data_IF_375262680926
#
_entry.id   IF_375262680926
#
_cell.length_a   1.000
_cell.length_b   1.000
_cell.length_c   1.000
_cell.angle_alpha   90.00
_cell.angle_beta   90.00
_cell.angle_gamma   90.00
#
_symmetry.space_group_name_H-M   'P 1'
#
loop_
_entity.id
_entity.type
_entity.pdbx_description
1 polymer ?
#
# COMPACT_ATOMS: atom_id res chain seq x y z
N UNK A 1 17.81 -13.45 19.74
CA UNK A 1 16.41 -12.60 20.06
C UNK A 1 15.29 -12.90 18.88
N UNK A 2 14.66 -13.68 18.75
CA UNK A 2 14.24 -15.07 18.08
C UNK A 2 12.79 -14.10 17.55
N UNK A 3 12.02 -13.40 17.88
CA UNK A 3 10.99 -12.51 17.36
C UNK A 3 10.49 -11.39 18.04
N UNK A 4 9.74 -10.84 17.38
CA UNK A 4 9.37 -9.30 17.64
C UNK A 4 7.78 -9.36 17.64
N UNK A 5 7.19 -9.79 18.58
CA UNK A 5 5.75 -9.84 18.43
C UNK A 5 5.05 -8.34 19.77
N UNK A 6 4.49 -7.81 19.43
CA UNK A 6 3.05 -6.68 19.90
C UNK A 6 1.41 -7.40 19.66
N UNK A 7 1.64 -8.27 21.24
CA UNK A 7 0.43 -9.58 20.79
C UNK A 7 -1.27 -8.53 21.16
N UNK A 8 -1.33 -7.39 21.45
CA UNK A 8 -2.39 -6.74 21.50
C UNK A 8 -3.01 -5.65 20.36
N UNK A 9 -2.08 -5.18 19.55
CA UNK A 9 -2.08 -3.94 18.17
C UNK A 9 -1.89 -3.67 17.16
N UNK A 10 -0.78 -4.85 16.96
CA UNK A 10 -0.78 -4.86 15.26
C UNK A 10 0.18 -3.79 14.90
N UNK A 11 0.73 -3.01 15.46
CA UNK A 11 1.28 -1.63 14.83
C UNK A 11 2.95 -1.58 15.12
N UNK A 12 3.97 -1.53 14.66
CA UNK A 12 5.27 -1.27 15.04
C UNK A 12 5.22 0.33 15.15
N UNK A 13 5.35 0.34 16.23
CA UNK A 13 6.12 1.86 16.34
C UNK A 13 6.28 3.39 16.00
N UNK A 14 4.66 3.71 16.16
CA UNK A 14 4.64 5.47 16.02
C UNK A 14 4.09 6.12 17.14
N UNK A 15 2.75 5.26 18.02
CA UNK A 15 2.27 6.14 19.31
C UNK A 15 1.79 4.51 20.17
N UNK A 16 3.10 3.48 20.00
CA UNK A 16 2.59 2.21 20.93
C UNK A 16 3.84 1.95 21.89
N UNK A 17 3.80 1.36 23.15
CA UNK A 17 5.00 0.40 23.67
C UNK A 17 4.66 -0.60 23.48
N UNK A 18 5.52 -1.51 23.71
CA UNK A 18 6.38 -2.75 23.85
C UNK A 18 4.93 -3.58 24.26
N UNK A 19 3.99 -3.39 25.00
CA UNK A 19 3.13 -3.64 25.81
C UNK A 19 1.63 -3.13 25.04
N UNK A 20 1.64 -2.32 24.20
CA UNK A 20 0.19 -1.87 23.63
C UNK A 20 0.01 -0.32 24.54
N UNK A 21 0.53 -0.49 25.30
CA UNK A 21 0.47 1.20 26.16
C UNK A 21 0.36 2.05 25.12
N UNK A 22 -0.44 3.29 24.88
CA UNK A 22 0.02 4.60 24.56
C UNK A 22 0.98 5.00 24.86
N UNK A 23 2.20 5.19 24.05
CA UNK A 23 3.68 5.94 24.81
C UNK A 23 3.19 7.60 25.26
N UNK A 24 3.75 7.72 26.50
CA UNK A 24 3.34 8.73 27.02
C UNK A 24 3.93 9.66 26.02
N UNK A 25 3.24 10.99 26.25
CA UNK A 25 3.55 12.37 25.77
C UNK A 25 5.22 12.60 26.42
N UNK A 26 6.18 12.10 25.49
CA UNK A 26 7.63 11.97 25.94
C UNK A 26 8.07 13.33 26.22
N UNK A 27 7.94 14.17 27.58
CA UNK A 27 8.62 15.19 27.49
C UNK A 27 10.19 15.93 26.70
N UNK A 28 10.13 16.89 26.87
CA UNK A 28 11.43 17.21 25.83
C UNK A 28 12.55 16.93 25.91
N UNK A 29 12.56 15.75 27.10
CA UNK A 29 14.01 14.79 27.49
C UNK A 29 14.07 14.01 26.52
N UNK A 30 15.06 14.22 25.45
CA UNK A 30 15.44 12.94 24.66
C UNK A 30 16.56 11.76 25.40
N UNK A 31 17.11 11.59 26.53
CA UNK A 31 17.76 10.82 27.44
C UNK A 31 17.59 9.82 28.47
N UNK A 32 16.45 9.61 28.51
CA UNK A 32 15.72 8.65 29.37
C UNK A 32 15.89 7.21 28.89
N UNK A 33 16.28 6.54 30.00
CA UNK A 33 16.73 5.22 29.53
C UNK A 33 15.48 4.85 29.13
N UNK A 34 14.53 4.64 29.00
CA UNK A 34 13.21 3.99 28.86
C UNK A 34 13.04 4.33 26.96
N UNK A 35 13.00 5.51 26.78
CA UNK A 35 13.64 6.42 25.29
C UNK A 35 14.73 5.73 24.53
N UNK A 36 15.70 5.71 24.59
CA UNK A 36 16.80 4.74 24.30
C UNK A 36 16.61 3.66 23.92
N UNK A 37 16.16 2.45 24.89
CA UNK A 37 15.84 0.95 24.71
C UNK A 37 14.88 0.94 23.82
N UNK A 38 13.61 1.73 23.76
CA UNK A 38 12.47 2.13 22.02
C UNK A 38 13.40 2.36 21.19
N UNK A 39 14.17 3.82 20.75
CA UNK A 39 14.50 3.60 19.75
C UNK A 39 15.71 3.04 19.36
N UNK A 40 16.40 2.43 19.96
CA UNK A 40 17.28 1.36 19.72
C UNK A 40 16.60 -0.31 19.20
N UNK A 41 15.11 -0.56 20.01
CA UNK A 41 14.90 -1.66 19.49
C UNK A 41 13.79 -1.19 17.86
N UNK A 42 13.30 -0.04 17.84
CA UNK A 42 12.88 0.47 16.67
C UNK A 42 14.31 0.74 15.43
N UNK A 43 15.17 1.02 15.64
CA UNK A 43 16.63 0.91 14.75
C UNK A 43 17.12 -0.29 14.49
N UNK A 44 16.90 -1.39 15.55
CA UNK A 44 16.87 -3.02 14.80
C UNK A 44 15.70 -3.75 14.23
N UNK A 45 14.74 -3.34 14.84
CA UNK A 45 13.92 -3.95 13.73
C UNK A 45 13.74 -3.09 12.05
N UNK A 46 14.31 -1.89 12.15
CA UNK A 46 14.44 -1.52 10.21
C UNK A 46 15.46 -1.78 9.70
N UNK A 47 16.44 -1.81 10.40
CA UNK A 47 17.22 -2.32 9.99
C UNK A 47 17.89 -4.08 10.10
N UNK A 48 16.78 -4.73 10.00
CA UNK A 48 16.48 -5.81 9.80
C UNK A 48 15.65 -6.47 8.66
N UNK A 49 14.80 -4.86 8.42
CA UNK A 49 13.51 -5.30 7.56
C UNK A 49 14.10 -4.87 5.83
N UNK A 50 15.07 -3.29 6.27
CA UNK A 50 15.69 -2.88 5.13
C UNK A 50 16.67 -4.01 4.55
N UNK A 51 17.53 -4.31 5.19
CA UNK A 51 18.51 -5.11 4.95
C UNK A 51 18.24 -6.09 4.32
N UNK A 52 16.53 -7.00 4.94
CA UNK A 52 16.58 -8.27 4.56
C UNK A 52 16.10 -8.15 3.23
N UNK A 53 15.43 -7.02 3.03
CA UNK A 53 14.19 -6.58 1.85
C UNK A 53 15.01 -5.91 1.12
N UNK A 54 15.54 -4.99 1.16
CA UNK A 54 16.80 -4.06 -0.13
C UNK A 54 18.03 -3.98 -0.48
N UNK A 55 18.44 -4.63 0.52
CA UNK A 55 20.31 -5.30 0.48
C UNK A 55 20.44 -6.81 0.13
N UNK A 56 19.69 -7.99 0.59
CA UNK A 56 19.70 -9.17 0.69
C UNK A 56 18.82 -9.14 -0.39
N UNK A 57 17.80 -8.74 -0.67
CA UNK A 57 16.36 -9.00 -1.74
C UNK A 57 15.66 -10.38 -1.10
N UNK A 58 15.67 -10.56 0.02
CA UNK A 58 14.96 -11.55 0.63
C UNK A 58 13.91 -11.28 1.27
N UNK A 59 12.72 -12.11 1.07
CA UNK A 59 11.58 -12.36 2.17
C UNK A 59 11.79 -12.05 3.34
N UNK A 60 10.94 -11.09 4.03
CA UNK A 60 11.07 -11.40 5.75
C UNK A 60 9.31 -11.78 6.22
N UNK A 61 9.92 -12.43 7.28
CA UNK A 61 8.27 -12.58 7.81
C UNK A 61 8.03 -12.18 8.86
N UNK A 62 7.17 -11.20 9.45
CA UNK A 62 6.73 -10.85 10.60
C UNK A 62 5.73 -11.32 11.73
N UNK A 63 5.58 -11.36 12.30
CA UNK A 63 4.61 -11.81 13.79
C UNK A 63 3.85 -10.71 14.33
N UNK A 64 2.27 -11.42 13.77
CA UNK A 64 0.72 -10.22 14.46
C UNK A 64 -0.16 -11.52 15.53
N UNK A 65 -0.27 -10.79 16.35
CA UNK A 65 -1.26 -11.62 17.04
C UNK A 65 -2.80 -10.69 16.87
N UNK A 66 -3.39 -11.20 16.65
CA UNK A 66 -4.71 -10.61 16.38
C UNK A 66 -5.80 -11.53 17.40
N UNK A 67 -6.78 -11.28 18.30
CA UNK A 67 -7.89 -11.34 19.43
C UNK A 67 -8.78 -12.32 18.78
N UNK A 68 -9.49 -12.96 19.06
CA UNK A 68 -10.85 -13.40 18.30
C UNK A 68 -11.73 -12.37 18.17
N UNK A 69 -12.72 -11.65 17.57
CA UNK A 69 -13.68 -10.76 17.67
C UNK A 69 -15.14 -11.48 17.41
N UNK A 70 -16.15 -10.74 17.90
CA UNK A 70 -17.71 -10.96 16.86
C UNK A 70 -17.58 -10.60 15.76
N UNK A 71 -16.48 -9.69 15.31
CA UNK A 71 -16.73 -9.00 13.98
C UNK A 71 -16.25 -9.43 13.11
N UNK A 72 -16.58 -9.47 11.80
CA UNK A 72 -15.33 -9.15 10.28
C UNK A 72 -14.15 -8.42 10.61
N UNK A 73 -13.11 -8.43 10.33
CA UNK A 73 -12.02 -7.16 10.24
C UNK A 73 -11.12 -7.41 9.39
N UNK A 74 -10.72 -6.00 8.54
CA UNK A 74 -9.71 -5.89 7.88
C UNK A 74 -8.72 -5.04 8.15
N UNK A 75 -7.59 -6.11 8.41
CA UNK A 75 -6.28 -5.01 9.02
C UNK A 75 -5.31 -4.75 8.05
N UNK A 76 -5.29 -3.47 7.74
CA UNK A 76 -3.70 -3.38 6.64
C UNK A 76 -2.70 -3.26 7.18
N UNK A 77 -1.50 -3.64 6.69
CA UNK A 77 -0.28 -3.92 7.24
C UNK A 77 0.44 -3.04 6.87
N UNK A 78 1.34 -1.95 7.41
CA UNK A 78 2.07 -1.55 7.38
C UNK A 78 3.57 -1.62 7.78
N UNK A 79 4.12 -2.20 7.08
CA UNK A 79 5.33 -3.11 8.54
C UNK A 79 6.73 -2.02 8.26
N UNK A 80 6.93 -0.67 7.06
CA UNK A 80 7.63 -0.64 6.82
C UNK A 80 6.99 1.13 6.36
N UNK A 81 7.44 2.20 6.59
CA UNK A 81 7.39 3.37 5.84
C UNK A 81 8.29 3.65 4.67
N UNK A 82 7.41 2.93 3.77
CA UNK A 82 8.28 2.67 2.12
C UNK A 82 6.58 2.66 1.10
N UNK A 83 7.27 3.55 0.23
CA UNK A 83 5.70 3.75 -0.49
C UNK A 83 4.78 2.45 -1.19
N UNK A 84 3.52 2.25 -0.93
CA UNK A 84 2.72 1.11 -1.04
C UNK A 84 2.44 0.54 -2.22
N UNK A 85 3.61 0.63 -3.43
CA UNK A 85 4.17 -0.25 -4.46
C UNK A 85 5.11 -0.87 -4.30
N UNK A 86 5.81 -1.35 -3.23
CA UNK A 86 6.98 -1.58 -3.66
C UNK A 86 6.97 -3.13 -2.71
N UNK A 87 5.96 -3.12 -1.38
CA UNK A 87 5.88 -4.18 -0.82
C UNK A 87 4.64 -4.76 -0.75
N UNK A 88 4.71 -6.22 -0.96
CA UNK A 88 3.72 -7.30 -0.80
C UNK A 88 3.61 -8.41 0.20
N UNK A 89 2.45 -8.85 0.30
CA UNK A 89 2.37 -10.34 1.17
C UNK A 89 2.81 -11.15 -0.05
N UNK A 90 3.26 -11.83 0.51
CA UNK A 90 4.23 -13.51 0.10
C UNK A 90 3.30 -14.75 0.59
N UNK A 91 3.23 -14.72 1.81
CA UNK A 91 2.31 -15.80 2.48
C UNK A 91 1.77 -15.57 3.58
N UNK A 92 0.78 -16.33 4.40
CA UNK A 92 0.26 -15.74 5.55
C UNK A 92 -0.40 -17.38 6.41
N UNK A 93 0.28 -17.57 7.35
CA UNK A 93 0.22 -18.76 8.10
C UNK A 93 -0.82 -17.95 9.20
N UNK A 94 -1.69 -18.45 9.97
CA UNK A 94 -2.75 -18.55 11.21
C UNK A 94 -2.31 -19.63 12.22
N UNK A 95 -1.34 -19.79 13.36
CA UNK A 95 -1.02 -20.77 14.37
C UNK A 95 -0.63 -21.72 13.37
N UNK A 96 0.57 -21.46 12.06
CA UNK A 96 1.61 -22.57 11.73
C UNK A 96 0.46 -22.73 10.09
N UNK A 97 -0.74 -22.94 10.37
CA UNK A 97 -1.38 -23.01 9.33
C UNK A 97 -1.63 -22.10 8.22
N UNK A 98 -1.79 -22.52 6.65
CA UNK A 98 -2.31 -21.90 5.88
C UNK A 98 -3.17 -20.56 5.76
N UNK A 99 -3.22 -19.50 5.69
CA UNK A 99 -4.14 -18.39 6.02
C UNK A 99 -4.56 -17.74 4.50
N UNK A 100 -5.68 -17.92 3.89
CA UNK A 100 -5.69 -17.29 2.64
C UNK A 100 -6.44 -15.99 2.13
N UNK A 101 -6.79 -15.82 3.54
CA UNK A 101 -7.85 -14.91 3.43
C UNK A 101 -6.97 -13.08 3.58
N UNK A 102 -6.30 -13.21 2.58
CA UNK A 102 -5.37 -11.61 2.82
C UNK A 102 -5.54 -11.35 0.95
N UNK A 103 -4.82 -10.09 0.93
CA UNK A 103 -4.89 -9.32 -0.43
C UNK A 103 -3.20 -9.06 -0.18
N UNK A 104 -2.43 -9.35 -0.99
CA UNK A 104 -0.99 -9.26 -0.95
C UNK A 104 -0.88 -7.63 -1.34
N UNK A 105 -1.03 -7.28 -2.83
CA UNK A 105 -0.92 -5.94 -3.08
C UNK A 105 -1.57 -4.87 -1.55
N UNK A 106 -2.31 -4.89 -1.65
CA UNK A 106 -2.80 -3.76 -0.62
C UNK A 106 -2.31 -4.47 0.47
N UNK A 107 -2.07 -5.27 0.93
CA UNK A 107 -0.94 -5.83 2.32
C UNK A 107 -2.48 -5.70 3.14
N UNK A 108 -3.62 -6.65 2.64
CA UNK A 108 -4.64 -6.23 4.19
C UNK A 108 -5.00 -7.48 4.25
N UNK A 109 -5.27 -7.88 5.77
CA UNK A 109 -5.71 -9.54 6.01
C UNK A 109 -6.97 -9.14 6.87
N UNK A 110 -7.80 -10.07 5.76
CA UNK A 110 -9.19 -10.14 6.52
C UNK A 110 -9.68 -11.14 7.21
N UNK A 111 -9.40 -11.01 8.66
CA UNK A 111 -9.79 -11.87 9.54
C UNK A 111 -11.16 -11.99 10.21
N UNK A 112 -11.83 -12.85 9.94
CA UNK A 112 -13.71 -13.30 9.87
C UNK A 112 -14.16 -13.40 11.39
N UNK A 113 -15.16 -13.13 11.83
CA UNK A 113 -15.40 -13.23 13.17
C UNK A 113 -15.40 -14.63 13.83
N UNK A 114 -14.62 -14.33 14.80
CA UNK A 114 -14.42 -15.74 15.84
C UNK A 114 -13.19 -16.09 15.14
N UNK A 115 -12.18 -15.41 14.64
CA UNK A 115 -10.65 -15.93 14.46
C UNK A 115 -10.02 -15.13 14.87
N UNK A 116 -9.19 -15.60 15.37
CA UNK A 116 -7.68 -14.89 16.45
C UNK A 116 -6.80 -15.97 16.32
N UNK A 117 -5.28 -15.58 16.41
CA UNK A 117 -4.53 -15.94 16.95
C UNK A 117 -2.88 -15.56 16.86
N UNK A 118 -2.14 -16.39 16.50
CA UNK A 118 -0.77 -15.81 15.53
C UNK A 118 -0.66 -15.79 14.60
N UNK A 119 -0.72 -14.60 13.99
CA UNK A 119 -0.33 -14.84 12.73
C UNK A 119 1.22 -14.60 12.52
N UNK A 120 1.93 -15.67 11.21
CA UNK A 120 3.28 -15.10 10.13
C UNK A 120 2.76 -14.30 9.00
N UNK A 121 3.09 -13.40 8.99
CA UNK A 121 2.75 -12.67 7.37
C UNK A 121 4.64 -12.66 6.37
N UNK A 122 4.78 -13.04 5.57
CA UNK A 122 5.74 -13.38 4.97
C UNK A 122 5.63 -12.02 4.13
N UNK A 123 7.03 -10.72 3.60
CA UNK A 123 6.18 -9.79 2.83
C UNK A 123 8.04 -9.89 1.93
N UNK A 124 7.47 -9.44 0.68
CA UNK A 124 8.80 -9.29 -0.63
C UNK A 124 8.71 -8.39 -1.09
N UNK A 125 9.59 -7.82 -1.70
CA UNK A 125 9.64 -6.48 -2.57
C UNK A 125 8.74 -7.22 -3.65
N UNK A 126 8.13 -6.32 -4.54
CA UNK A 126 7.32 -6.41 -5.61
C UNK A 126 7.86 -6.19 -6.81
N UNK A 127 8.93 -6.80 -7.38
CA UNK A 127 9.75 -6.61 -8.57
C UNK A 127 9.07 -6.45 -9.95
N UNK A 128 9.38 -4.86 -10.08
CA UNK A 128 8.59 -4.64 -11.30
C UNK A 128 9.17 -4.72 -12.68
N UNK A 129 9.70 -6.27 -12.57
CA UNK A 129 9.94 -6.32 -14.74
C UNK A 129 8.63 -7.50 -14.99
N UNK A 130 7.92 -6.64 -16.04
CA UNK A 130 7.21 -6.84 -16.99
C UNK A 130 6.40 -8.47 -16.88
N UNK A 131 5.02 -8.82 -16.85
CA UNK A 131 4.31 -9.44 -17.17
C UNK A 131 3.47 -10.12 -16.33
N UNK A 132 2.60 -10.26 -16.11
CA UNK A 132 1.31 -10.80 -14.88
C UNK A 132 1.25 -12.72 -15.12
N UNK A 133 1.03 -13.40 -14.43
CA UNK A 133 0.04 -14.23 -13.99
C UNK A 133 -0.59 -14.76 -12.55
N UNK A 134 -1.71 -14.06 -12.00
CA UNK A 134 -1.94 -14.67 -10.98
C UNK A 134 -3.42 -14.40 -10.82
N UNK A 135 -4.31 -16.14 -11.34
CA UNK A 135 -5.52 -16.42 -11.31
C UNK A 135 -6.32 -15.80 -9.67
N UNK A 136 -7.28 -15.65 -9.19
CA UNK A 136 -8.17 -15.79 -8.32
C UNK A 136 -8.32 -14.13 -7.37
N UNK A 137 -9.97 -14.69 -8.46
CA UNK A 137 -11.18 -13.58 -8.09
C UNK A 137 -11.00 -12.42 -7.40
N UNK A 138 -11.70 -11.38 -8.63
CA UNK A 138 -12.41 -10.58 -8.69
C UNK A 138 -12.59 -9.61 -7.78
N UNK A 139 -12.86 -8.11 -8.09
CA UNK A 139 -14.01 -7.83 -8.72
C UNK A 139 -13.17 -7.17 -10.18
N UNK A 140 -12.70 -8.33 -10.92
CA UNK A 140 -12.36 -7.50 -12.06
C UNK A 140 -12.43 -6.67 -12.19
N UNK A 141 -12.31 -5.80 -12.77
CA UNK A 141 -11.15 -4.99 -13.54
C UNK A 141 -11.33 -2.84 -13.35
N UNK A 142 -11.10 -3.16 -11.78
CA UNK A 142 -10.81 -1.62 -11.36
C UNK A 142 -9.34 -1.50 -11.84
N UNK A 143 -8.78 -0.82 -12.29
CA UNK A 143 -7.64 -0.77 -12.42
C UNK A 143 -6.78 0.97 -13.24
N UNK A 144 -5.92 1.37 -12.73
CA UNK A 144 -5.25 2.38 -13.41
C UNK A 144 -3.66 2.09 -14.02
N UNK A 145 -3.32 1.98 -14.82
CA UNK A 145 -1.89 2.07 -15.63
C UNK A 145 -1.24 2.91 -15.97
N UNK A 146 0.17 2.48 -15.62
CA UNK A 146 0.92 3.83 -15.92
C UNK A 146 0.56 4.67 -17.45
N UNK A 147 0.93 5.89 -17.20
CA UNK A 147 1.24 6.28 -18.55
C UNK A 147 1.84 5.89 -19.69
N UNK A 148 2.06 5.84 -20.83
CA UNK A 148 2.86 5.77 -21.87
C UNK A 148 3.30 6.64 -22.72
N UNK A 149 4.18 7.26 -23.48
CA UNK A 149 4.95 7.01 -22.72
C UNK A 149 5.24 8.02 -21.49
N UNK A 150 6.51 7.42 -20.80
CA UNK A 150 6.47 8.42 -19.26
C UNK A 150 8.11 7.98 -19.01
N UNK A 151 8.91 8.83 -18.77
CA UNK A 151 8.71 10.58 -19.47
C UNK A 151 7.88 10.99 -20.75
N UNK A 152 6.94 11.84 -21.25
CA UNK A 152 6.49 12.18 -22.26
C UNK A 152 6.60 13.89 -22.50
N UNK A 153 6.18 13.84 -23.71
CA UNK A 153 6.13 15.48 -24.31
C UNK A 153 5.55 15.12 -25.60
N UNK A 154 4.70 16.18 -25.62
CA UNK A 154 3.87 16.45 -24.85
C UNK A 154 2.38 15.33 -24.56
N UNK A 155 2.28 14.52 -25.11
CA UNK A 155 1.34 13.76 -25.14
C UNK A 155 1.68 12.20 -24.72
N UNK A 156 0.85 11.91 -23.77
CA UNK A 156 0.65 10.34 -23.34
C UNK A 156 -0.40 9.80 -23.35
N UNK A 157 -0.76 8.10 -23.48
CA UNK A 157 -2.20 7.57 -23.07
C UNK A 157 -2.31 6.93 -22.02
N UNK A 158 -3.54 7.35 -21.49
CA UNK A 158 -3.32 6.83 -19.80
C UNK A 158 -4.26 5.29 -20.01
N UNK A 159 -4.00 4.35 -19.69
CA UNK A 159 -5.22 2.84 -19.49
C UNK A 159 -5.47 2.89 -17.94
N UNK A 160 -7.01 2.54 -18.34
CA UNK A 160 -7.78 2.35 -16.94
C UNK A 160 -8.90 1.31 -17.34
N UNK A 161 -9.42 0.89 -16.46
CA UNK A 161 -10.21 -0.55 -16.15
C UNK A 161 -11.46 -0.30 -15.41
N UNK A 162 -12.75 0.10 -15.81
CA UNK A 162 -13.65 0.43 -14.65
C UNK A 162 -14.25 -1.40 -14.09
N UNK A 163 -14.76 -1.34 -12.81
CA UNK A 163 -15.11 -2.99 -12.70
C UNK A 163 -16.62 -3.28 -12.53
N UNK A 164 -17.04 -1.82 -12.20
CA UNK A 164 -18.68 -1.92 -11.85
C UNK A 164 -19.07 -1.39 -13.14
N UNK A 165 -20.47 -1.52 -13.23
CA UNK A 165 -21.15 -1.42 -14.63
C UNK A 165 -21.83 0.34 -13.97
N UNK A 166 -22.30 1.21 -15.01
CA UNK A 166 -23.33 2.28 -14.28
C UNK A 166 -22.54 3.28 -13.27
N UNK A 167 -20.98 3.12 -13.55
CA UNK A 167 -20.25 3.97 -12.82
C UNK A 167 -19.99 5.33 -12.64
N UNK A 168 -20.10 6.37 -12.02
CA UNK A 168 -19.24 7.71 -12.11
C UNK A 168 -17.98 7.75 -12.21
N UNK A 169 -17.47 7.69 -13.47
CA UNK A 169 -15.96 7.94 -13.38
C UNK A 169 -14.89 9.22 -13.62
N UNK A 170 -14.41 9.43 -12.90
CA UNK A 170 -13.67 10.72 -12.13
C UNK A 170 -11.86 10.37 -13.03
N UNK A 171 -11.58 10.81 -14.28
CA UNK A 171 -9.76 10.85 -14.02
C UNK A 171 -9.33 12.17 -14.12
N UNK A 172 -8.70 12.65 -13.29
CA UNK A 172 -8.50 14.28 -12.97
C UNK A 172 -7.05 13.91 -12.73
N UNK A 173 -6.20 15.02 -13.60
CA UNK A 173 -4.59 15.08 -13.31
C UNK A 173 -4.50 16.40 -12.38
N UNK A 174 -3.19 16.26 -11.72
CA UNK A 174 -3.10 17.58 -10.48
C UNK A 174 -1.46 17.57 -10.52
N UNK A 175 -0.94 18.78 -10.19
CA UNK A 175 0.38 19.09 -10.08
C UNK A 175 0.78 19.12 -8.80
N UNK A 176 2.04 19.29 -8.09
CA UNK A 176 2.63 19.34 -7.02
C UNK A 176 1.99 19.01 -5.58
N UNK A 177 1.48 20.74 -5.80
CA UNK A 177 0.56 21.19 -5.18
C UNK A 177 -0.85 20.75 -4.43
N UNK A 178 -1.53 19.84 -5.62
CA UNK A 178 -2.58 19.25 -5.40
C UNK A 178 -3.35 19.93 -6.14
N UNK A 179 -3.81 20.96 -6.90
CA UNK A 179 -3.91 22.02 -7.50
C UNK A 179 -4.80 21.15 -9.21
N UNK A 180 -6.11 20.76 -9.14
CA UNK A 180 -6.17 19.88 -10.85
C UNK A 180 -5.63 20.86 -11.83
N UNK A 181 -4.45 20.38 -12.63
CA UNK A 181 -4.48 20.59 -14.11
C UNK A 181 -5.10 20.49 -15.05
N UNK A 182 -5.59 19.26 -14.84
CA UNK A 182 -7.02 18.68 -16.36
C UNK A 182 -7.69 18.06 -15.62
N UNK A 183 -8.84 17.85 -16.24
CA UNK A 183 -9.87 16.60 -16.06
C UNK A 183 -9.77 15.89 -17.67
N UNK A 184 -9.79 14.82 -16.98
CA UNK A 184 -9.66 14.12 -18.45
C UNK A 184 -10.94 13.04 -19.06
N UNK A 185 -11.24 13.11 -17.76
CA UNK A 185 -12.90 11.75 -17.88
C UNK A 185 -13.57 12.39 -16.53
N UNK A 186 -15.00 12.90 -17.04
CA UNK A 186 -16.19 12.89 -15.77
C UNK A 186 -17.54 12.60 -16.38
N UNK A 187 -17.41 11.33 -16.39
CA UNK A 187 -18.53 10.91 -16.87
C UNK A 187 -18.96 9.01 -16.24
N UNK A 188 -20.70 8.91 -16.74
CA UNK A 188 -20.65 7.87 -16.29
C UNK A 188 -19.92 6.49 -17.58
N UNK A 189 -19.46 5.69 -16.99
CA UNK A 189 -19.04 4.09 -17.83
C UNK A 189 -19.65 3.13 -17.49
N UNK A 190 -19.58 2.18 -18.26
CA UNK A 190 -20.05 0.49 -17.91
C UNK A 190 -18.48 0.04 -17.28
N UNK A 191 -18.88 -0.65 -17.28
CA UNK A 191 -17.54 -1.98 -16.78
C UNK A 191 -17.07 -2.04 -18.62
N UNK A 192 -15.45 -2.04 -18.27
CA UNK A 192 -14.70 -2.22 -19.42
C UNK A 192 -13.32 -1.71 -18.92
N UNK A 193 -12.37 -1.67 -20.12
CA UNK A 193 -11.17 -1.50 -20.24
C UNK A 193 -11.20 0.48 -21.21
N UNK A 194 -10.49 1.15 -20.91
CA UNK A 194 -10.49 2.22 -21.36
C UNK A 194 -9.30 2.73 -22.15
N UNK A 195 -8.46 3.76 -22.53
CA UNK A 195 -7.58 5.04 -22.71
C UNK A 195 -8.20 5.35 -22.79
N UNK A 196 -7.63 6.89 -22.32
CA UNK A 196 -7.57 8.39 -22.88
C UNK A 196 -6.27 9.09 -23.06
N UNK A 197 -6.24 10.01 -24.19
CA UNK A 197 -4.97 10.93 -24.28
C UNK A 197 -5.14 11.84 -23.43
N UNK A 198 -3.91 12.01 -23.11
CA UNK A 198 -3.57 13.71 -22.10
C UNK A 198 -2.77 14.29 -23.32
N UNK A 199 -2.82 15.52 -23.55
CA UNK A 199 -2.26 16.31 -24.51
C UNK A 199 -2.07 17.61 -23.64
N UNK A 200 -0.67 17.50 -22.47
CA UNK A 200 0.20 18.50 -21.63
C UNK A 200 0.47 19.80 -22.31
N UNK A 201 0.50 19.87 -23.88
CA UNK A 201 1.18 21.29 -24.16
C UNK A 201 1.21 22.73 -23.92
N UNK A 202 -0.02 22.67 -23.01
CA UNK A 202 -0.44 24.08 -21.76
C UNK A 202 0.65 23.99 -20.37
N UNK A 203 1.33 22.73 -20.20
CA UNK A 203 1.47 22.68 -18.86
C UNK A 203 3.33 22.83 -19.09
N UNK A 204 3.68 23.22 -17.61
CA UNK A 204 4.97 23.30 -17.67
C UNK A 204 5.83 22.20 -17.44
N UNK A 205 7.05 21.38 -17.70
CA UNK A 205 8.00 20.56 -17.77
C UNK A 205 7.73 20.09 -16.07
N UNK A 206 7.70 18.86 -15.72
CA UNK A 206 7.98 18.51 -14.14
C UNK A 206 6.69 17.48 -13.96
N UNK A 207 6.41 17.16 -12.82
CA UNK A 207 5.66 16.20 -12.23
C UNK A 207 4.58 16.44 -11.81
N UNK A 208 3.71 15.38 -12.08
CA UNK A 208 2.40 15.53 -12.10
C UNK A 208 1.87 14.06 -11.55
N UNK A 209 0.46 14.25 -11.12
CA UNK A 209 0.06 13.21 -10.46
C UNK A 209 -1.89 13.10 -11.36
N UNK A 210 -2.12 12.28 -11.18
CA UNK A 210 -3.35 11.68 -12.12
C UNK A 210 -4.04 10.63 -10.93
N UNK A 211 -5.50 10.63 -11.02
CA UNK A 211 -6.17 10.01 -9.97
C UNK A 211 -7.33 9.67 -10.76
N UNK A 212 -7.95 8.25 -10.96
CA UNK A 212 -9.30 7.29 -11.25
C UNK A 212 -9.90 7.26 -9.94
N UNK A 213 -11.32 7.86 -10.64
CA UNK A 213 -11.85 7.47 -9.36
C UNK A 213 -13.15 6.88 -9.66
N UNK A 214 -14.08 5.92 -8.83
CA UNK A 214 -15.46 5.20 -9.37
C UNK A 214 -15.91 4.76 -8.08
N UNK A 215 -16.55 5.18 -7.76
CA UNK A 215 -17.81 5.09 -6.61
C UNK A 215 -16.77 5.44 -5.43
N UNK A 216 -16.80 4.41 -4.48
CA UNK A 216 -15.76 4.83 -3.22
C UNK A 216 -14.34 3.82 -3.31
N UNK A 217 -13.93 3.53 -4.80
CA UNK A 217 -12.87 3.25 -5.16
C UNK A 217 -11.65 4.50 -6.14
N UNK A 218 -10.30 4.55 -5.24
CA UNK A 218 -9.67 5.62 -5.54
C UNK A 218 -8.43 5.43 -6.11
N UNK A 219 -7.65 5.45 -6.78
CA UNK A 219 -6.10 4.55 -7.40
C UNK A 219 -5.34 6.46 -8.16
N UNK A 220 -4.02 6.80 -7.53
CA UNK A 220 -3.76 7.66 -8.02
C UNK A 220 -2.12 6.77 -8.78
N UNK A 221 -1.56 7.55 -9.56
CA UNK A 221 -0.39 7.89 -10.52
C UNK A 221 0.11 8.80 -10.58
N UNK A 222 2.13 8.96 -10.96
CA UNK A 222 2.73 9.94 -11.14
C UNK A 222 3.34 9.04 -12.57
N UNK A 223 3.09 11.22 -13.04
CA UNK A 223 3.46 10.68 -14.66
C UNK A 223 4.86 12.30 -14.57
N UNK A 224 6.03 11.69 -15.34
CA UNK A 224 6.93 12.79 -15.79
C UNK A 224 6.95 13.41 -17.07
N UNK A 225 6.68 15.04 -17.20
CA UNK A 225 6.18 15.81 -18.31
C UNK A 225 7.67 16.13 -18.73
N UNK A 226 8.53 16.30 -19.96
CA UNK A 226 9.56 16.59 -20.88
C UNK A 226 8.93 17.40 -21.57
N UNK A 227 9.38 18.46 -21.65
CA UNK A 227 9.65 19.75 -23.00
C UNK A 227 11.07 19.79 -23.29
#
# INVERSE_FOLDING_TARGET
MKYFVDHENGEVYSDRTRDGRKVPQWGEEKGNSGKAAYHSTELGYYTYLYGNLFYKKAPVSLYYYFKADSADRSVFLYPLAIKDNRLKIKDVTLNGEAFNSFNSSTRTIRIPAGKGGKFRVTFELNDVTSAASNNGQKPENFSLGQNYPNPFNPITRIRYSVGEAGSHVLLKVYDVLGSVAATLVDEVKDKGSYEVAFDASRLSSGIYFYRLQSGKNVISRKMTLLK
#
